data_IF_248188864333
#
_entry.id   IF_248188864333
#
_cell.length_a   1.000
_cell.length_b   1.000
_cell.length_c   1.000
_cell.angle_alpha   90.00
_cell.angle_beta   90.00
_cell.angle_gamma   90.00
#
_symmetry.space_group_name_H-M   'P 1'
#
loop_
_entity.id
_entity.type
_entity.pdbx_description
1 polymer ?
#
# COMPACT_ATOMS: atom_id res chain seq x y z
N UNK A 1 5.60 2.13 9.57
CA UNK A 1 6.45 1.75 9.10
C UNK A 1 7.24 3.15 9.77
N UNK A 2 8.70 3.32 10.18
CA UNK A 2 8.80 4.93 10.97
C UNK A 2 9.79 5.40 10.03
N UNK A 3 9.86 6.46 10.31
CA UNK A 3 10.57 8.00 9.39
C UNK A 3 12.58 7.30 8.97
N UNK A 4 13.02 7.53 8.34
CA UNK A 4 14.06 7.18 7.97
C UNK A 4 14.60 6.03 7.36
N UNK A 5 13.63 5.10 6.95
CA UNK A 5 13.38 3.96 6.07
C UNK A 5 12.98 4.20 4.75
N UNK A 6 14.03 3.28 4.57
CA UNK A 6 13.46 3.07 2.76
C UNK A 6 12.09 1.66 2.57
N UNK A 7 11.07 1.98 1.88
CA UNK A 7 10.19 0.98 2.08
C UNK A 7 9.69 0.48 0.84
N UNK A 8 9.86 -1.11 0.28
CA UNK A 8 9.50 -1.77 -0.99
C UNK A 8 8.68 -2.76 -0.82
N UNK A 9 7.82 -3.00 -1.78
CA UNK A 9 6.56 -3.82 -1.79
C UNK A 9 7.13 -5.24 -2.85
N UNK A 10 7.35 -6.10 -2.59
CA UNK A 10 7.70 -7.23 -3.27
C UNK A 10 6.13 -8.13 -3.54
N UNK A 11 5.36 -8.67 -4.28
CA UNK A 11 4.87 -9.36 -4.34
C UNK A 11 3.76 -9.33 -3.05
N UNK A 12 3.07 -8.29 -3.00
CA UNK A 12 3.04 -7.51 -1.49
C UNK A 12 3.23 -8.04 0.25
N UNK A 13 4.73 -8.56 0.03
CA UNK A 13 5.51 -8.68 1.08
C UNK A 13 6.13 -7.06 1.38
N UNK A 14 6.31 -6.35 2.40
CA UNK A 14 6.92 -5.29 2.47
C UNK A 14 7.98 -5.09 2.79
N UNK A 15 9.67 -4.86 2.16
CA UNK A 15 10.69 -4.61 2.67
C UNK A 15 11.08 -3.27 3.43
N UNK A 16 11.56 -3.69 4.56
CA UNK A 16 12.12 -2.21 5.00
C UNK A 16 13.91 -2.53 5.18
N UNK A 17 14.50 -0.93 4.80
CA UNK A 17 16.02 -1.17 4.40
C UNK A 17 16.52 -2.38 3.49
N UNK A 18 15.62 -3.12 2.87
CA UNK A 18 16.20 -4.10 1.83
C UNK A 18 15.52 -5.58 2.69
N UNK A 19 15.39 -5.36 4.28
CA UNK A 19 14.54 -6.70 4.99
C UNK A 19 13.23 -6.91 4.74
N UNK A 20 12.60 -7.96 4.56
CA UNK A 20 11.41 -8.54 4.51
C UNK A 20 11.08 -8.24 6.14
N UNK A 21 10.23 -7.31 5.98
CA UNK A 21 9.38 -6.91 7.10
C UNK A 21 8.45 -8.02 7.42
N UNK A 22 8.08 -8.26 9.16
CA UNK A 22 7.38 -9.48 9.45
C UNK A 22 5.87 -9.10 9.37
N UNK A 23 4.74 -8.97 8.39
CA UNK A 23 3.56 -8.81 8.77
C UNK A 23 2.78 -9.46 9.38
N UNK A 24 2.27 -8.22 10.01
CA UNK A 24 0.67 -8.90 11.01
C UNK A 24 -0.15 -10.00 10.42
N UNK A 25 -0.28 -10.99 11.61
CA UNK A 25 -1.17 -11.93 10.88
C UNK A 25 -2.47 -11.84 10.75
N UNK A 26 -2.95 -10.58 10.76
CA UNK A 26 -4.87 -10.33 10.23
C UNK A 26 -4.53 -9.67 8.93
N UNK A 27 -3.31 -9.40 7.87
CA UNK A 27 -3.16 -9.34 6.88
C UNK A 27 -3.86 -9.87 5.72
N UNK A 28 -4.84 -9.07 5.05
CA UNK A 28 -5.46 -9.89 4.08
C UNK A 28 -5.27 -9.68 2.80
N UNK A 29 -4.92 -10.21 1.95
CA UNK A 29 -4.97 -9.66 0.86
C UNK A 29 -6.02 -10.15 -0.47
N UNK A 30 -6.56 -10.12 -1.71
CA UNK A 30 -7.86 -10.85 -2.26
C UNK A 30 -7.37 -11.86 -3.41
N UNK A 31 -7.77 -13.09 -2.99
CA UNK A 31 -7.82 -14.19 -3.78
C UNK A 31 -9.29 -14.38 -4.45
N UNK A 32 -9.06 -14.99 -5.65
CA UNK A 32 -10.13 -15.90 -6.34
C UNK A 32 -9.82 -16.94 -5.99
N UNK A 33 -11.35 -17.21 -5.86
CA UNK A 33 -12.10 -18.06 -5.22
C UNK A 33 -12.81 -18.87 -5.74
N UNK A 34 -12.76 -20.12 -6.49
CA UNK A 34 -13.90 -21.00 -6.85
C UNK A 34 -14.98 -21.80 -6.25
N UNK A 35 -15.76 -21.27 -5.90
CA UNK A 35 -16.86 -21.88 -4.87
C UNK A 35 -17.71 -23.31 -5.20
N UNK A 36 -17.53 -24.59 -4.65
CA UNK A 36 -18.56 -25.31 -5.14
C UNK A 36 -19.75 -25.61 -4.06
N UNK A 37 -19.50 -24.72 -2.82
CA UNK A 37 -21.20 -24.73 -2.50
C UNK A 37 -20.72 -23.54 -1.12
N UNK A 38 -22.16 -23.16 -0.40
CA UNK A 38 -21.06 -21.81 0.19
C UNK A 38 -20.53 -22.19 1.29
N UNK A 39 -19.93 -21.65 1.92
CA UNK A 39 -18.92 -21.10 2.78
C UNK A 39 -19.86 -21.18 4.44
N UNK A 40 -19.76 -22.51 5.12
CA UNK A 40 -20.69 -22.22 6.39
C UNK A 40 -20.63 -20.95 7.64
N UNK A 41 -21.44 -21.10 8.47
CA UNK A 41 -21.49 -20.01 9.47
C UNK A 41 -20.12 -20.49 10.51
N UNK A 42 -19.94 -21.48 10.69
CA UNK A 42 -18.79 -22.70 11.25
C UNK A 42 -17.25 -22.29 10.11
N UNK A 43 -17.10 -22.69 9.36
CA UNK A 43 -15.86 -22.23 8.72
C UNK A 43 -15.72 -21.02 8.05
N UNK A 44 -16.84 -19.69 7.91
CA UNK A 44 -16.60 -18.35 8.36
C UNK A 44 -16.30 -17.84 9.11
N UNK A 45 -16.31 -18.25 10.70
CA UNK A 45 -15.96 -17.62 12.16
C UNK A 45 -14.36 -18.57 11.59
N UNK A 46 -14.10 -19.62 11.28
CA UNK A 46 -12.37 -20.12 11.35
C UNK A 46 -11.93 -19.45 10.51
N UNK A 47 -11.79 -19.03 9.24
CA UNK A 47 -11.44 -18.47 8.55
C UNK A 47 -11.60 -16.72 8.42
N UNK A 48 -12.34 -16.31 9.65
CA UNK A 48 -12.66 -15.14 10.21
C UNK A 48 -12.98 -14.06 8.86
N UNK A 49 -13.92 -14.73 8.07
CA UNK A 49 -14.12 -13.74 6.88
C UNK A 49 -15.55 -13.34 7.78
N UNK A 50 -15.23 -11.75 7.33
CA UNK A 50 -16.83 -10.89 7.47
C UNK A 50 -17.60 -11.16 6.81
N UNK A 51 -19.15 -10.64 7.02
CA UNK A 51 -20.13 -10.74 6.08
C UNK A 51 -19.93 -8.92 5.04
N UNK A 52 -19.16 -8.06 5.34
CA UNK A 52 -18.46 -7.15 4.31
C UNK A 52 -17.71 -7.65 3.20
N UNK A 53 -16.93 -8.67 3.98
CA UNK A 53 -15.90 -9.35 3.05
C UNK A 53 -16.58 -10.57 1.63
N UNK A 54 -17.82 -10.91 2.24
CA UNK A 54 -18.71 -11.71 1.60
C UNK A 54 -19.58 -11.73 1.47
N UNK A 55 -20.87 -11.04 1.03
CA UNK A 55 -21.94 -10.55 1.45
C UNK A 55 -22.72 -12.03 1.39
N UNK A 56 -23.82 -11.98 2.01
CA UNK A 56 -24.71 -13.39 2.11
C UNK A 56 -25.23 -14.28 0.37
N UNK A 57 -25.32 -12.75 -0.20
CA UNK A 57 -26.16 -12.87 -2.00
C UNK A 57 -25.03 -13.58 -2.38
N UNK A 58 -23.49 -13.21 -2.48
CA UNK A 58 -22.41 -13.93 -2.83
C UNK A 58 -21.55 -15.18 -2.30
N UNK A 59 -22.56 -15.67 -1.60
CA UNK A 59 -21.95 -17.12 -0.62
C UNK A 59 -22.84 -17.88 -1.09
N UNK A 60 -22.30 -18.38 -2.40
CA UNK A 60 -23.12 -19.50 -3.64
C UNK A 60 -22.11 -19.99 -4.37
N UNK A 61 -22.22 -21.10 -5.15
CA UNK A 61 -21.55 -21.40 -5.90
C UNK A 61 -20.59 -20.87 -6.97
N UNK A 62 -19.73 -20.57 -7.68
CA UNK A 62 -18.92 -19.79 -8.55
C UNK A 62 -17.60 -18.95 -7.96
N UNK A 63 -17.23 -18.27 -8.94
CA UNK A 63 -16.17 -17.62 -8.97
C UNK A 63 -16.23 -16.34 -8.30
N UNK A 64 -15.60 -15.91 -7.28
CA UNK A 64 -15.54 -15.00 -6.41
C UNK A 64 -13.65 -13.98 -6.11
N UNK A 65 -14.22 -13.04 -6.06
CA UNK A 65 -13.07 -12.46 -5.27
C UNK A 65 -13.50 -11.94 -3.86
N UNK A 66 -12.60 -12.35 -3.04
CA UNK A 66 -12.88 -11.63 -1.65
C UNK A 66 -11.30 -11.75 -0.62
N UNK A 67 -10.87 -11.00 0.19
CA UNK A 67 -9.86 -10.79 0.94
C UNK A 67 -9.79 -12.41 1.84
N UNK A 68 -8.52 -12.46 1.81
CA UNK A 68 -8.04 -13.62 3.13
C UNK A 68 -6.92 -13.44 3.68
N UNK A 69 -6.53 -13.83 4.75
CA UNK A 69 -5.22 -14.17 5.37
C UNK A 69 -4.79 -15.05 4.46
N UNK A 70 -3.09 -15.18 4.77
CA UNK A 70 -2.53 -16.57 4.00
C UNK A 70 -3.33 -17.69 4.67
N UNK A 71 -3.37 -17.77 5.89
CA UNK A 71 -3.64 -19.15 6.49
C UNK A 71 -5.33 -19.07 6.18
N UNK A 72 -6.64 -18.24 6.47
CA UNK A 72 -7.52 -18.57 5.65
C UNK A 72 -7.51 -18.99 4.29
N UNK A 73 -6.63 -18.76 3.50
CA UNK A 73 -7.15 -19.38 1.88
C UNK A 73 -6.42 -20.51 1.74
N UNK A 74 -4.93 -20.80 2.94
CA UNK A 74 -4.68 -22.36 2.90
C UNK A 74 -5.98 -23.56 3.25
N UNK A 75 -6.67 -22.75 4.31
CA UNK A 75 -7.72 -23.66 4.90
C UNK A 75 -8.75 -23.87 3.69
N UNK A 76 -9.23 -22.53 3.55
CA UNK A 76 -10.01 -22.92 2.15
C UNK A 76 -9.65 -23.48 1.04
N UNK A 77 -8.38 -23.42 0.39
CA UNK A 77 -7.78 -24.60 -0.50
C UNK A 77 -7.68 -25.62 0.15
N UNK A 78 -7.54 -26.15 0.84
CA UNK A 78 -7.46 -27.68 1.40
C UNK A 78 -9.05 -28.31 1.59
N UNK A 79 -10.12 -26.97 1.70
CA UNK A 79 -11.35 -28.12 1.72
C UNK A 79 -12.38 -27.81 0.47
N UNK A 80 -11.80 -29.63 -0.35
CA UNK A 80 -11.80 -29.36 -1.63
C UNK A 80 -13.88 -29.72 -2.16
N UNK A 81 -14.30 -30.04 -0.92
CA UNK A 81 -15.69 -29.81 -0.80
C UNK A 81 -16.47 -28.52 -0.78
N UNK A 82 -15.58 -27.23 -0.52
CA UNK A 82 -16.13 -25.68 -0.24
C UNK A 82 -15.26 -25.14 -1.41
N UNK A 83 -14.50 -25.34 -1.72
CA UNK A 83 -13.64 -24.25 -3.09
C UNK A 83 -12.92 -25.22 -3.70
N UNK A 84 -13.08 -24.97 -5.23
CA UNK A 84 -11.98 -25.98 -6.49
C UNK A 84 -10.91 -25.49 -6.41
N UNK A 85 -10.99 -24.17 -6.15
CA UNK A 85 -9.61 -23.19 -6.43
C UNK A 85 -9.54 -22.46 -5.50
N UNK A 86 -8.67 -21.94 -5.42
CA UNK A 86 -8.25 -20.50 -4.38
C UNK A 86 -6.67 -20.15 -4.70
N UNK A 87 -6.66 -18.66 -5.64
CA UNK A 87 -5.98 -18.20 -6.18
C UNK A 87 -5.32 -16.47 -5.60
N UNK A 88 -4.08 -16.24 -5.15
CA UNK A 88 -3.68 -14.69 -5.13
C UNK A 88 -4.45 -14.51 -6.57
N UNK A 89 -5.21 -13.01 -6.08
CA UNK A 89 -5.64 -12.11 -6.98
C UNK A 89 -4.65 -11.28 -7.54
N UNK A 90 -3.97 -11.43 -9.04
CA UNK A 90 -3.09 -9.71 -9.12
C UNK A 90 -3.63 -9.38 -9.38
N UNK A 91 -3.39 -7.80 -8.82
CA UNK A 91 -3.66 -6.51 -9.01
C UNK A 91 -3.17 -6.13 -10.42
N UNK A 92 -4.03 -5.58 -11.27
CA UNK A 92 -3.78 -4.91 -12.57
C UNK A 92 -2.76 -3.20 -12.04
N UNK A 93 -2.10 -2.57 -13.11
CA UNK A 93 -1.55 -1.32 -12.85
C UNK A 93 -2.42 -0.88 -12.25
N UNK A 94 -1.99 0.37 -11.17
CA UNK A 94 -3.35 1.53 -10.83
C UNK A 94 -2.28 3.20 -11.26
N UNK A 95 -3.11 3.70 -12.67
CA UNK A 95 -2.43 5.20 -12.57
C UNK A 95 -2.39 6.17 -11.33
N UNK A 96 -3.25 5.42 -10.17
CA UNK A 96 -3.32 6.43 -8.60
C UNK A 96 -2.78 6.22 -7.80
N UNK A 97 -1.27 5.34 -8.27
CA UNK A 97 -0.57 5.42 -6.88
C UNK A 97 0.58 6.57 -6.59
N UNK A 98 0.78 6.77 -5.53
CA UNK A 98 1.81 7.61 -4.96
C UNK A 98 3.13 7.82 -5.68
N UNK A 99 4.10 8.39 -5.81
CA UNK A 99 3.05 10.21 -6.29
C UNK A 99 2.68 9.95 -7.68
N UNK A 100 1.24 10.12 -7.72
CA UNK A 100 0.33 10.81 -8.49
C UNK A 100 0.95 11.03 -9.94
N UNK A 101 1.77 11.82 -10.11
CA UNK A 101 2.06 12.65 -11.53
C UNK A 101 3.79 11.72 -11.92
N UNK A 102 3.86 10.82 -11.09
CA UNK A 102 5.01 10.37 -12.26
C UNK A 102 4.73 8.57 -12.64
N UNK A 103 5.09 8.01 -13.87
CA UNK A 103 4.82 6.89 -14.58
C UNK A 103 5.86 6.01 -13.81
N UNK A 104 5.49 5.49 -12.59
CA UNK A 104 6.92 4.81 -11.84
C UNK A 104 6.38 3.31 -12.49
N UNK A 105 4.85 2.78 -12.98
CA UNK A 105 4.79 1.11 -13.48
C UNK A 105 4.69 0.41 -12.26
N UNK A 106 4.83 0.80 -11.17
CA UNK A 106 4.59 0.46 -9.57
C UNK A 106 2.69 -0.04 -9.67
N UNK A 107 2.73 -1.32 -9.11
CA UNK A 107 1.08 -2.10 -8.58
C UNK A 107 1.09 -2.18 -6.72
N UNK A 108 -0.22 -2.12 -6.41
CA UNK A 108 -0.66 -2.23 -4.96
C UNK A 108 0.37 -3.39 -4.09
N UNK A 109 0.67 -3.97 -5.07
CA UNK A 109 1.76 -5.52 -4.88
C UNK A 109 3.08 -5.60 -5.25
N UNK A 110 3.69 -4.51 -6.18
CA UNK A 110 5.13 -4.31 -6.42
C UNK A 110 5.68 -2.48 -6.22
N UNK A 111 5.62 -2.12 -5.59
CA UNK A 111 5.98 -0.56 -5.19
C UNK A 111 7.00 -0.25 -4.71
N UNK A 112 7.84 0.90 -4.68
CA UNK A 112 8.65 1.22 -4.42
C UNK A 112 9.62 0.97 -5.39
N UNK A 113 11.49 0.85 -5.03
CA UNK A 113 11.76 1.85 -3.10
C UNK A 113 11.47 3.18 -3.31
N UNK A 114 10.51 3.42 -1.92
CA UNK A 114 10.39 4.99 -1.24
C UNK A 114 11.67 5.14 0.22
N UNK A 115 11.74 6.11 -0.16
CA UNK A 115 12.16 6.38 1.23
C UNK A 115 11.52 7.56 2.06
N UNK A 116 11.10 7.10 3.49
CA UNK A 116 10.19 7.80 4.40
C UNK A 116 10.98 9.50 4.69
N UNK A 117 11.06 10.05 4.75
CA UNK A 117 11.42 11.26 5.46
C UNK A 117 11.20 11.28 6.56
N UNK A 118 12.42 11.69 7.41
CA UNK A 118 12.69 11.86 8.66
C UNK A 118 13.03 13.35 9.11
N UNK A 119 12.37 13.55 10.41
CA UNK A 119 13.32 15.39 11.01
C UNK A 119 14.67 15.48 11.03
N UNK A 120 14.79 16.31 10.58
CA UNK A 120 16.72 16.90 10.57
C UNK A 120 17.23 16.18 8.97
N UNK A 121 17.00 15.25 8.54
CA UNK A 121 17.18 14.37 7.53
C UNK A 121 17.03 15.50 6.32
N UNK A 122 18.61 15.60 5.54
CA UNK A 122 18.08 16.07 4.22
C UNK A 122 18.23 15.25 2.90
N UNK A 123 17.30 15.33 1.84
CA UNK A 123 17.26 15.24 0.61
C UNK A 123 17.52 16.24 -0.43
N UNK A 124 18.37 15.65 -1.19
CA UNK A 124 18.08 16.01 -2.60
C UNK A 124 17.30 16.18 -3.61
N UNK A 125 16.77 17.83 -4.16
CA UNK A 125 15.96 18.06 -4.68
C UNK A 125 15.96 18.05 -6.35
N UNK A 126 15.73 16.95 -7.21
CA UNK A 126 15.68 17.55 -8.17
C UNK A 126 13.78 17.26 -8.83
N UNK A 127 13.97 17.79 -10.45
CA UNK A 127 12.89 17.48 -11.24
C UNK A 127 12.64 15.88 -10.92
N UNK A 128 12.98 15.15 -10.89
CA UNK A 128 12.82 13.47 -10.80
C UNK A 128 12.12 13.46 -9.20
N UNK A 129 13.10 13.63 -8.55
CA UNK A 129 12.90 13.35 -6.96
C UNK A 129 11.81 14.16 -6.28
N UNK A 130 11.59 15.41 -6.96
CA UNK A 130 10.44 16.24 -6.11
C UNK A 130 9.49 15.81 -6.51
N UNK A 131 8.72 14.78 -7.05
CA UNK A 131 7.20 14.15 -7.29
C UNK A 131 6.78 13.16 -5.55
N UNK A 132 8.31 12.90 -5.21
CA UNK A 132 7.85 12.29 -3.84
C UNK A 132 8.01 13.42 -2.91
N UNK A 133 8.24 14.39 -2.59
CA UNK A 133 8.48 15.03 -1.54
C UNK A 133 7.74 16.79 -1.95
N UNK A 134 7.22 16.87 -3.27
CA UNK A 134 6.72 18.31 -3.12
C UNK A 134 5.81 18.54 -1.95
N UNK A 135 4.29 17.53 -2.20
CA UNK A 135 3.09 17.67 -1.19
C UNK A 135 4.42 17.54 0.31
N UNK A 136 4.58 17.02 0.88
CA UNK A 136 5.76 17.23 2.19
C UNK A 136 5.85 18.74 2.68
N UNK A 137 6.85 18.97 1.17
CA UNK A 137 7.19 20.50 1.66
C UNK A 137 6.08 21.60 1.72
N UNK A 138 5.06 21.24 0.47
CA UNK A 138 4.52 22.23 0.37
C UNK A 138 3.13 22.68 1.12
N UNK A 139 2.92 21.37 1.03
CA UNK A 139 1.63 21.28 2.15
C UNK A 139 1.40 21.21 3.38
N UNK A 140 2.29 20.01 4.12
CA UNK A 140 2.67 19.14 5.81
C UNK A 140 3.75 20.52 6.47
N UNK A 141 4.66 20.88 5.33
CA UNK A 141 5.46 21.98 5.97
C UNK A 141 4.96 23.24 6.17
N UNK A 142 4.40 23.93 5.16
CA UNK A 142 3.76 25.29 4.92
C UNK A 142 4.76 25.73 4.14
N UNK A 143 5.66 25.11 2.63
CA UNK A 143 6.20 26.10 2.30
C UNK A 143 5.78 26.72 1.01
N UNK A 144 6.04 27.38 0.26
CA UNK A 144 5.92 27.94 -0.51
C UNK A 144 7.00 27.21 -2.18
N UNK A 145 6.39 26.48 -2.38
CA UNK A 145 6.84 25.72 -3.81
C UNK A 145 6.41 25.78 -5.18
N UNK A 146 7.87 26.27 -5.78
CA UNK A 146 7.73 26.64 -7.59
C UNK A 146 8.71 26.02 -7.71
N UNK A 147 8.58 25.51 -9.24
CA UNK A 147 9.38 25.48 -10.39
C UNK A 147 9.48 26.27 -11.18
N UNK A 148 10.56 27.17 -11.73
CA UNK A 148 10.71 28.06 -12.86
C UNK A 148 11.85 27.43 -13.37
N UNK A 149 12.32 27.77 -15.18
CA UNK A 149 13.13 27.74 -15.79
C UNK A 149 13.87 26.54 -15.25
N UNK A 150 13.03 25.15 -14.99
CA UNK A 150 13.61 23.93 -14.63
C UNK A 150 14.21 24.24 -13.42
N UNK A 151 14.39 24.94 -12.25
CA UNK A 151 15.17 24.87 -11.34
C UNK A 151 14.21 25.18 -9.81
N UNK A 152 14.11 24.28 -8.93
CA UNK A 152 12.84 24.38 -8.04
C UNK A 152 13.57 26.07 -6.82
N UNK A 153 12.36 25.91 -6.41
CA UNK A 153 12.24 27.10 -5.21
C UNK A 153 11.37 26.91 -4.65
N UNK A 154 12.12 27.29 -3.17
CA UNK A 154 11.37 27.04 -2.21
C UNK A 154 11.63 28.49 -1.26
N UNK A 155 10.43 29.11 -0.74
CA UNK A 155 10.35 30.12 -0.05
C UNK A 155 10.86 31.52 -1.18
N UNK A 156 10.84 31.51 -2.10
CA UNK A 156 11.84 32.57 -3.54
C UNK A 156 13.10 31.94 -3.45
N UNK A 157 13.60 31.14 -2.70
CA UNK A 157 14.99 30.74 -3.04
C UNK A 157 15.32 29.42 -3.54
N UNK A 158 16.59 29.82 -4.41
CA UNK A 158 16.71 28.23 -5.32
C UNK A 158 17.15 27.31 -4.36
N UNK A 159 16.51 25.82 -4.60
CA UNK A 159 16.47 24.99 -3.62
C UNK A 159 17.16 23.48 -4.39
N UNK A 160 18.39 23.28 -3.88
CA UNK A 160 19.20 21.93 -4.44
C UNK A 160 18.77 20.92 -3.69
N UNK A 161 18.48 21.18 -2.43
CA UNK A 161 18.04 20.17 -1.14
C UNK A 161 16.73 20.83 -0.08
N UNK A 162 16.45 19.80 0.54
CA UNK A 162 15.35 19.70 1.77
C UNK A 162 15.86 19.41 2.90
N UNK A 163 15.55 19.89 3.73
CA UNK A 163 15.76 19.08 5.41
C UNK A 163 14.32 19.35 5.58
N UNK A 164 13.95 18.17 6.23
CA UNK A 164 12.37 17.78 6.47
C UNK A 164 12.68 18.19 8.23
N UNK A 165 11.40 19.28 8.68
CA UNK A 165 11.13 19.48 9.57
C UNK A 165 10.53 18.93 10.66
N UNK A 166 9.22 17.23 10.61
CA UNK A 166 9.10 16.74 11.08
C UNK A 166 8.93 15.34 10.36
N UNK A 167 8.82 14.29 11.30
CA UNK A 167 9.35 12.79 10.99
C UNK A 167 7.79 12.34 10.18
N UNK A 168 7.82 11.68 9.30
CA UNK A 168 6.71 10.67 8.08
C UNK A 168 6.45 9.75 8.53
N UNK A 169 5.13 9.14 8.33
CA UNK A 169 5.12 7.72 8.41
C UNK A 169 4.08 7.12 7.63
N UNK A 170 4.57 5.82 6.76
CA UNK A 170 4.23 5.35 5.96
C UNK A 170 2.96 4.35 6.66
N UNK A 171 1.78 4.08 6.31
CA UNK A 171 0.30 3.55 6.82
C UNK A 171 -0.11 2.55 5.64
N UNK A 172 -0.04 1.19 5.97
CA UNK A 172 -0.55 0.39 5.37
C UNK A 172 -1.92 -0.17 6.24
N UNK A 173 -3.15 -0.21 5.05
CA UNK A 173 -4.20 -0.81 5.68
C UNK A 173 -4.19 -2.18 5.83
N UNK A 174 -4.82 -2.86 7.13
CA UNK A 174 -4.57 -4.94 7.02
C UNK A 174 -5.04 -5.16 5.83
N UNK A 175 -6.38 -4.39 5.06
CA UNK A 175 -7.00 -5.55 4.12
C UNK A 175 -6.34 -4.32 2.99
N UNK A 176 -5.28 -5.49 2.31
CA UNK A 176 -4.48 -4.55 1.22
C UNK A 176 -4.78 -4.25 0.14
N UNK A 177 -5.96 -4.97 -0.52
CA UNK A 177 -6.44 -4.30 -1.91
C UNK A 177 -7.90 -3.15 -1.54
N UNK A 178 -8.03 -3.39 -0.76
CA UNK A 178 -9.27 -2.40 -0.17
C UNK A 178 -8.88 -1.49 0.97
N UNK A 179 -7.69 -1.01 1.33
CA UNK A 179 -7.50 0.41 1.35
C UNK A 179 -6.90 1.83 1.22
N UNK A 180 -7.80 2.24 0.95
CA UNK A 180 -7.05 3.92 1.13
C UNK A 180 -6.21 4.26 1.69
N UNK A 181 -4.19 4.23 1.59
CA UNK A 181 -3.60 4.35 2.69
C UNK A 181 -2.47 4.75 1.62
N UNK A 182 -1.39 4.67 2.62
CA UNK A 182 0.39 5.57 1.94
C UNK A 182 0.34 5.45 0.45
N UNK A 183 0.52 4.22 0.08
CA UNK A 183 0.16 4.03 -1.38
C UNK A 183 -0.57 4.76 -2.24
N UNK A 184 -1.75 5.26 -1.97
CA UNK A 184 -2.08 6.29 -2.66
C UNK A 184 -2.17 8.07 -2.54
N UNK A 185 -1.72 8.29 -1.43
CA UNK A 185 -1.37 9.14 -0.99
C UNK A 185 -0.49 9.63 -0.22
N UNK A 186 0.55 9.03 -0.10
CA UNK A 186 1.55 9.03 0.48
C UNK A 186 1.83 8.96 2.32
N UNK A 187 3.13 9.65 2.02
CA UNK A 187 3.73 9.78 3.84
C UNK A 187 2.52 10.60 4.55
N UNK A 188 3.09 9.78 5.73
CA UNK A 188 1.49 10.98 7.00
C UNK A 188 2.64 11.50 7.55
N UNK A 189 2.36 13.19 7.81
CA UNK A 189 3.10 13.81 8.59
C UNK A 189 3.09 13.53 10.69
N UNK A 190 3.92 13.47 11.12
CA UNK A 190 3.71 13.56 12.66
C UNK A 190 2.69 14.11 13.62
N UNK A 191 2.24 15.21 13.28
CA UNK A 191 1.20 16.35 13.89
C UNK A 191 -0.14 16.69 12.39
#
# INVERSE_FOLDING_TARGET
MVPGQTLEIKDGIVYLDGKANKQPDNVQTNYVVELLQPISAELRKEIRLSQEDLPEQMNRPGTHIFPLTPMAAELLASNKAVAQSVEKYDYPYYEWLYPMNLHTGWTVDNYGPIWIPAKGETVQLTLETLPFYERLIKVYENNDLSVKNGAIYINGEKAESYTFKMDYYWMMGDNRQNSADSRFWGPVPED
#
